data_IF_043160810857
#
_entry.id   IF_043160810857
#
_cell.length_a   1.000
_cell.length_b   1.000
_cell.length_c   1.000
_cell.angle_alpha   90.00
_cell.angle_beta   90.00
_cell.angle_gamma   90.00
#
_symmetry.space_group_name_H-M   'P 1'
#
loop_
_entity.id
_entity.type
_entity.pdbx_description
1 polymer ?
#
# COMPACT_ATOMS: atom_id res chain seq x y z
N UNK A 1 4.30 21.29 31.48
CA UNK A 1 3.17 22.49 30.80
C UNK A 1 3.24 21.70 29.45
N UNK A 2 2.39 20.71 28.36
CA UNK A 2 2.66 20.73 27.14
C UNK A 2 1.99 22.22 26.49
N UNK A 3 2.52 22.88 25.23
CA UNK A 3 1.86 23.67 24.38
C UNK A 3 1.31 22.68 23.56
N UNK A 4 0.20 22.98 23.51
CA UNK A 4 -1.04 22.18 22.25
C UNK A 4 -0.52 22.28 20.92
N UNK A 5 -0.99 21.28 20.53
CA UNK A 5 -0.83 21.39 18.70
C UNK A 5 -2.59 21.81 18.59
N UNK A 6 -2.59 23.03 17.33
CA UNK A 6 -3.29 23.00 16.76
C UNK A 6 -4.43 23.10 16.02
N UNK A 7 -5.53 23.30 15.87
CA UNK A 7 -7.20 23.42 15.21
C UNK A 7 -6.66 22.51 14.03
N UNK A 8 -7.43 21.50 13.54
CA UNK A 8 -8.12 21.10 12.35
C UNK A 8 -8.74 22.34 11.15
N UNK A 9 -8.61 23.09 10.77
CA UNK A 9 -9.20 23.81 9.82
C UNK A 9 -9.86 23.13 9.06
N UNK A 10 -10.98 22.88 9.20
CA UNK A 10 -12.20 22.42 8.15
C UNK A 10 -11.97 23.63 7.28
N UNK A 11 -11.10 23.60 6.09
CA UNK A 11 -11.14 24.46 4.99
C UNK A 11 -12.08 23.67 3.99
N UNK A 12 -13.24 24.55 3.93
CA UNK A 12 -14.23 24.31 2.71
C UNK A 12 -13.50 24.13 0.96
N UNK A 13 -13.39 23.39 0.24
CA UNK A 13 -12.80 23.56 -1.18
C UNK A 13 -13.98 22.86 -1.55
N UNK A 14 -15.09 23.64 -2.69
CA UNK A 14 -15.93 23.30 -3.80
C UNK A 14 -15.17 22.95 -4.60
N UNK A 15 -16.26 21.95 -5.55
CA UNK A 15 -15.96 21.70 -6.90
C UNK A 15 -15.04 20.19 -7.30
N UNK A 16 -15.44 18.88 -7.52
CA UNK A 16 -15.11 18.28 -8.47
C UNK A 16 -16.34 17.49 -8.88
N UNK A 17 -16.82 17.76 -9.71
CA UNK A 17 -17.74 17.00 -10.66
C UNK A 17 -16.79 15.15 -10.86
N UNK A 18 -17.00 14.32 -10.26
CA UNK A 18 -16.55 13.00 -10.46
C UNK A 18 -17.63 12.11 -11.09
N UNK A 19 -17.49 12.62 -12.60
CA UNK A 19 -18.44 11.70 -13.70
C UNK A 19 -17.19 11.14 -14.12
N UNK A 20 -16.90 9.92 -13.72
CA UNK A 20 -15.81 8.79 -14.95
C UNK A 20 -16.45 7.19 -14.33
N UNK A 21 -17.17 6.37 -14.56
CA UNK A 21 -17.52 5.10 -14.68
C UNK A 21 -16.98 4.25 -13.11
N UNK A 22 -18.08 4.89 -12.32
CA UNK A 22 -17.73 3.78 -10.97
C UNK A 22 -19.16 2.66 -11.34
N UNK A 23 -18.77 1.29 -11.46
CA UNK A 23 -20.01 0.28 -11.64
C UNK A 23 -20.30 0.67 -10.08
N UNK A 24 -21.23 1.47 -10.01
CA UNK A 24 -22.11 1.46 -8.64
C UNK A 24 -22.18 -0.17 -7.80
N UNK A 25 -22.29 -1.05 -8.48
CA UNK A 25 -22.23 -2.40 -7.73
C UNK A 25 -20.70 -2.88 -7.33
N UNK A 26 -19.62 -2.69 -7.76
CA UNK A 26 -18.52 -2.68 -7.00
C UNK A 26 -18.24 -2.38 -5.81
N UNK A 27 -18.33 -0.77 -5.97
CA UNK A 27 -18.49 0.05 -4.24
C UNK A 27 -19.14 -0.62 -3.68
N UNK A 28 -20.44 -0.93 -3.63
CA UNK A 28 -21.24 -1.93 -2.78
C UNK A 28 -21.27 -2.95 -2.36
N UNK A 29 -20.62 -4.21 -3.05
CA UNK A 29 -19.98 -5.29 -3.05
C UNK A 29 -18.90 -5.35 -1.69
N UNK A 30 -18.00 -4.22 -1.68
CA UNK A 30 -16.85 -3.70 -0.54
C UNK A 30 -17.26 -3.42 0.36
N UNK A 31 -18.39 -2.38 0.30
CA UNK A 31 -19.25 -1.76 1.82
C UNK A 31 -19.54 -3.14 2.55
N UNK A 32 -20.43 -3.82 1.76
CA UNK A 32 -20.62 -5.37 2.38
C UNK A 32 -19.94 -6.21 2.98
N UNK A 33 -18.76 -6.18 1.94
CA UNK A 33 -17.78 -6.98 2.83
C UNK A 33 -16.88 -6.69 3.56
N UNK A 34 -16.52 -5.32 3.82
CA UNK A 34 -15.77 -4.77 4.79
C UNK A 34 -16.77 -4.08 6.52
N UNK A 35 -17.88 -4.67 5.86
CA UNK A 35 -19.01 -4.39 6.95
C UNK A 35 -18.68 -4.47 8.60
N UNK A 36 -18.05 -5.86 8.35
CA UNK A 36 -18.00 -6.35 9.83
C UNK A 36 -16.56 -5.70 10.47
N UNK A 37 -15.43 -4.94 9.66
CA UNK A 37 -14.48 -4.91 10.46
C UNK A 37 -14.90 -3.18 10.57
N UNK A 38 -15.52 -2.45 10.81
CA UNK A 38 -15.66 -0.82 10.76
C UNK A 38 -15.15 0.16 9.56
N UNK A 39 -15.71 1.32 9.75
CA UNK A 39 -15.53 2.37 8.59
C UNK A 39 -15.65 2.00 7.42
N UNK A 40 -16.44 0.89 7.16
CA UNK A 40 -16.42 0.59 5.69
C UNK A 40 -16.63 1.15 4.66
N UNK A 41 -17.14 2.00 4.92
CA UNK A 41 -17.88 3.42 3.56
C UNK A 41 -16.43 4.13 3.11
N UNK A 42 -15.46 4.47 4.15
CA UNK A 42 -14.61 5.11 4.35
C UNK A 42 -13.13 4.66 3.78
N UNK A 43 -13.48 2.87 4.00
CA UNK A 43 -12.39 1.72 3.28
C UNK A 43 -12.52 1.64 2.24
N UNK A 44 -14.09 1.53 2.09
CA UNK A 44 -14.52 0.88 0.13
C UNK A 44 -13.69 2.35 -1.03
N UNK A 45 -14.13 3.15 -0.72
CA UNK A 45 -14.24 4.37 -1.18
C UNK A 45 -12.46 4.59 -1.40
N UNK A 46 -11.99 4.61 -0.50
CA UNK A 46 -10.57 4.55 -0.10
C UNK A 46 -9.75 3.66 -0.92
N UNK A 47 -9.93 2.13 -0.98
CA UNK A 47 -9.54 1.25 -1.58
C UNK A 47 -10.02 1.53 -3.30
N UNK A 48 -10.70 1.71 -3.71
CA UNK A 48 -10.93 1.90 -4.63
C UNK A 48 -10.34 3.10 -5.75
N UNK A 49 -9.95 4.36 -4.49
CA UNK A 49 -9.20 5.42 -5.26
C UNK A 49 -7.66 4.75 -4.87
N UNK A 50 -7.27 4.43 -4.27
CA UNK A 50 -6.30 3.99 -4.00
C UNK A 50 -5.54 2.74 -5.46
N UNK A 51 -6.42 2.15 -5.44
CA UNK A 51 -6.42 1.11 -6.68
C UNK A 51 -6.24 1.57 -8.38
N UNK A 52 -7.12 3.05 -8.08
CA UNK A 52 -7.10 3.50 -9.68
C UNK A 52 -5.07 4.65 -9.46
N UNK A 53 -5.35 5.12 -8.55
CA UNK A 53 -4.09 6.04 -8.71
C UNK A 53 -3.15 5.09 -8.11
N UNK A 54 -3.13 3.33 -7.77
CA UNK A 54 -1.59 3.15 -8.03
C UNK A 54 -1.19 2.69 -9.47
N UNK A 55 -1.97 2.37 -10.16
CA UNK A 55 -2.33 2.04 -11.75
C UNK A 55 -1.80 3.27 -13.08
N UNK A 56 -2.84 3.87 -12.22
CA UNK A 56 -2.83 5.30 -13.21
C UNK A 56 -1.63 7.05 -13.42
N UNK A 57 -1.25 6.59 -12.40
CA UNK A 57 -0.55 7.41 -11.47
C UNK A 57 0.96 7.13 -11.60
N UNK A 58 1.39 7.95 -12.04
CA UNK A 58 3.27 8.06 -12.19
C UNK A 58 3.89 8.23 -10.62
N UNK A 59 4.11 7.38 -10.00
CA UNK A 59 4.49 7.62 -8.30
C UNK A 59 5.46 6.96 -8.20
N UNK A 60 6.67 7.25 -7.17
CA UNK A 60 8.07 7.14 -7.00
C UNK A 60 7.86 6.49 -5.29
N UNK A 61 7.31 7.28 -4.27
CA UNK A 61 7.18 6.77 -3.19
C UNK A 61 5.74 6.91 -3.10
N UNK A 62 5.21 5.17 -2.31
CA UNK A 62 3.94 4.72 -1.84
C UNK A 62 3.30 6.38 -0.77
N UNK A 63 3.91 6.80 -0.40
CA UNK A 63 3.04 8.06 0.65
C UNK A 63 2.50 8.89 -0.71
N UNK A 64 3.08 8.98 -2.04
CA UNK A 64 2.11 9.55 -3.10
C UNK A 64 0.14 8.94 -3.07
N UNK A 65 -0.15 7.41 -2.59
CA UNK A 65 -0.73 7.64 -3.13
C UNK A 65 -2.08 7.31 -2.11
N UNK A 66 -3.26 7.38 -2.31
CA UNK A 66 -4.44 8.09 -1.38
C UNK A 66 -4.09 6.73 -0.11
N UNK A 67 -4.35 7.07 0.93
CA UNK A 67 -4.79 6.17 2.18
C UNK A 67 -3.49 5.41 2.51
N UNK A 68 -2.23 5.80 2.29
CA UNK A 68 -1.26 5.42 2.29
C UNK A 68 -0.70 5.77 3.03
N UNK A 69 -0.32 5.90 4.61
CA UNK A 69 0.33 6.38 6.05
C UNK A 69 2.13 5.77 5.83
N UNK A 70 2.60 6.34 6.92
CA UNK A 70 4.14 5.66 7.38
C UNK A 70 4.41 4.33 7.30
N UNK A 71 2.92 3.99 8.00
CA UNK A 71 3.23 2.16 8.17
C UNK A 71 3.16 1.57 6.59
N UNK A 72 2.53 1.89 5.81
CA UNK A 72 2.61 1.07 4.67
C UNK A 72 3.59 1.44 3.73
N UNK A 73 4.46 2.75 4.22
CA UNK A 73 5.15 3.18 2.92
C UNK A 73 6.63 2.44 3.85
N UNK A 74 6.36 2.12 4.91
CA UNK A 74 7.82 1.69 5.58
C UNK A 74 7.40 0.16 5.47
N UNK A 75 6.88 -0.40 5.36
CA UNK A 75 6.38 -1.62 5.03
C UNK A 75 6.68 -2.13 3.19
N UNK A 76 5.82 -1.14 2.93
CA UNK A 76 5.89 -1.33 0.80
C UNK A 76 7.58 -1.56 1.11
N UNK A 77 8.78 -0.45 1.66
CA UNK A 77 10.01 -0.13 1.40
C UNK A 77 11.00 -1.36 2.16
N UNK A 78 10.22 -1.94 2.74
CA UNK A 78 10.94 -3.46 3.97
C UNK A 78 10.61 -4.90 2.85
N UNK A 79 9.95 -4.96 2.68
CA UNK A 79 9.13 -5.67 1.46
C UNK A 79 9.50 -5.96 0.10
N UNK A 80 8.45 -5.01 -0.54
CA UNK A 80 8.48 -4.51 -1.56
C UNK A 80 10.20 -4.35 -2.45
N UNK A 81 10.64 -3.38 -1.70
CA UNK A 81 11.78 -2.79 -2.56
C UNK A 81 13.10 -3.24 -1.93
N UNK A 82 12.68 -4.07 -0.65
CA UNK A 82 14.28 -4.87 -0.02
C UNK A 82 15.19 -3.97 0.89
N UNK A 83 14.60 -2.48 1.09
CA UNK A 83 15.51 -1.52 1.80
C UNK A 83 14.93 -2.01 3.25
N UNK A 84 14.97 -3.22 3.90
CA UNK A 84 14.79 -3.19 5.32
C UNK A 84 15.70 -2.96 6.15
N UNK A 85 16.83 -2.66 5.86
CA UNK A 85 18.15 -2.32 6.36
C UNK A 85 18.43 -1.03 6.36
N UNK A 86 17.38 0.31 5.45
CA UNK A 86 17.41 1.42 5.71
C UNK A 86 16.38 1.77 6.55
N UNK A 87 15.15 1.47 6.71
CA UNK A 87 13.97 1.80 6.81
C UNK A 87 14.05 1.09 8.54
N UNK A 88 13.10 2.33 8.78
CA UNK A 88 13.52 2.60 10.44
C UNK A 88 11.90 2.67 11.05
N UNK A 89 11.28 1.72 10.82
CA UNK A 89 9.95 1.54 10.94
C UNK A 89 9.34 1.83 12.78
N UNK A 90 7.79 2.70 12.79
CA UNK A 90 8.02 3.46 14.09
C UNK A 90 6.89 2.22 14.77
N UNK A 91 5.80 1.69 13.90
CA UNK A 91 5.11 0.35 14.27
C UNK A 91 5.82 -0.93 15.00
N UNK A 92 5.85 -1.26 15.97
CA UNK A 92 5.65 -2.19 16.43
C UNK A 92 6.24 -3.74 15.95
N UNK A 93 5.15 -3.90 15.48
CA UNK A 93 5.18 -5.36 14.42
C UNK A 93 6.40 -4.77 13.31
N UNK A 94 6.36 -4.25 12.54
CA UNK A 94 7.76 -4.00 11.88
C UNK A 94 8.50 -4.06 12.55
N UNK A 95 8.84 -3.50 13.49
CA UNK A 95 10.23 -2.78 14.89
C UNK A 95 10.46 -4.59 14.47
N UNK A 96 9.57 -5.66 15.28
CA UNK A 96 10.01 -6.87 15.57
C UNK A 96 10.51 -7.78 14.69
N UNK A 97 9.69 -7.31 13.56
CA UNK A 97 10.41 -8.03 12.21
C UNK A 97 11.58 -7.77 11.61
N UNK A 98 12.01 -6.17 11.63
CA UNK A 98 13.26 -6.00 11.45
C UNK A 98 14.60 -6.36 12.26
N UNK A 99 14.01 -6.53 13.53
CA UNK A 99 15.07 -6.65 14.54
C UNK A 99 15.49 -8.55 14.15
N UNK A 100 14.01 -9.32 14.06
CA UNK A 100 14.55 -10.50 13.20
C UNK A 100 15.60 -10.81 12.40
N UNK A 101 15.09 -9.81 11.21
CA UNK A 101 16.04 -9.84 10.02
C UNK A 101 17.18 -9.48 10.30
N UNK A 102 17.78 -8.77 11.47
CA UNK A 102 19.19 -8.44 11.87
C UNK A 102 19.53 -9.28 12.53
N UNK A 103 18.96 -10.45 13.42
CA UNK A 103 19.49 -11.95 13.74
C UNK A 103 19.91 -12.41 12.83
N UNK A 104 19.01 -12.29 12.13
CA UNK A 104 19.34 -13.68 11.40
C UNK A 104 20.01 -13.37 10.06
N UNK A 105 20.48 -12.12 9.83
CA UNK A 105 21.37 -11.50 8.74
C UNK A 105 20.24 -11.62 7.30
N UNK A 106 18.92 -10.88 7.10
CA UNK A 106 18.20 -11.23 6.54
C UNK A 106 17.80 -12.38 5.54
N UNK A 107 18.01 -13.58 6.24
CA UNK A 107 17.13 -15.15 6.24
C UNK A 107 15.54 -15.13 6.31
N UNK A 108 15.28 -14.91 4.81
CA UNK A 108 13.30 -15.05 4.93
C UNK A 108 13.20 -13.31 4.19
N UNK A 109 14.10 -12.79 4.49
CA UNK A 109 13.78 -11.69 3.49
C UNK A 109 12.84 -11.59 1.96
N UNK A 110 13.08 -13.18 1.76
CA UNK A 110 13.07 -13.96 0.64
C UNK A 110 11.80 -13.08 -0.31
N UNK A 111 11.73 -12.40 -1.33
CA UNK A 111 11.39 -11.61 -2.26
C UNK A 111 12.58 -11.27 -3.06
N UNK A 112 13.50 -12.11 -3.60
CA UNK A 112 14.29 -11.75 -4.93
C UNK A 112 13.26 -11.56 -6.15
N UNK A 113 13.13 -10.29 -6.21
CA UNK A 113 12.18 -10.05 -7.63
C UNK A 113 13.05 -10.91 -8.29
N UNK A 114 12.45 -11.76 -8.50
CA UNK A 114 11.99 -12.98 -10.09
C UNK A 114 12.35 -11.68 -11.72
N UNK A 115 13.34 -11.83 -12.29
CA UNK A 115 13.41 -10.92 -13.44
C UNK A 115 12.30 -11.22 -14.04
N UNK A 116 11.38 -10.59 -14.46
CA UNK A 116 10.33 -10.68 -15.64
C UNK A 116 10.35 -11.39 -16.43
N UNK A 117 11.36 -10.73 -16.88
CA UNK A 117 12.17 -11.66 -17.95
C UNK A 117 12.70 -13.29 -18.11
N UNK A 118 13.23 -13.28 -16.62
CA UNK A 118 13.94 -14.77 -16.86
C UNK A 118 12.38 -15.50 -16.40
N UNK A 119 11.22 -14.69 -16.46
CA UNK A 119 9.94 -15.86 -16.21
C UNK A 119 9.50 -16.07 -16.95
N UNK A 120 9.53 -15.07 -18.21
CA UNK A 120 9.26 -15.24 -18.94
C UNK A 120 9.80 -16.24 -20.32
N UNK A 121 11.06 -16.00 -20.17
CA UNK A 121 12.14 -17.01 -20.61
C UNK A 121 11.88 -18.19 -20.42
N UNK A 122 11.80 -18.37 -19.23
CA UNK A 122 11.08 -20.38 -18.52
C UNK A 122 9.93 -20.71 -18.81
N UNK A 123 9.02 -19.58 -19.22
CA UNK A 123 7.45 -20.35 -19.40
C UNK A 123 7.27 -20.50 -21.42
N UNK A 124 8.48 -19.66 -22.09
CA UNK A 124 8.17 -19.77 -23.20
C UNK A 124 8.96 -21.70 -23.63
N UNK A 125 10.26 -21.70 -22.93
CA UNK A 125 11.03 -23.24 -23.35
C UNK A 125 10.15 -24.28 -22.87
N UNK A 126 8.79 -24.63 -21.96
CA UNK A 126 8.19 -25.71 -21.67
C UNK A 126 6.91 -26.02 -22.83
N UNK A 127 6.55 -25.50 -23.67
CA UNK A 127 5.40 -25.61 -24.59
C UNK A 127 5.77 -26.58 -26.04
N UNK A 128 7.17 -27.37 -25.86
CA UNK A 128 7.64 -27.71 -27.34
C UNK A 128 8.33 -29.42 -26.62
N UNK A 129 7.47 -30.41 -26.18
CA UNK A 129 7.16 -31.78 -26.71
C UNK A 129 5.91 -32.43 -26.89
#
# INVERSE_FOLDING_TARGET
GFPGAAGWNAGAAAGTSIDSGQSSGGLSALEVILRPLGLFRVRARGLVRFSREYLDKQWTDPRELHGIGQYAADAYNMFCRGLWLEVQPADKDLKRYRDWLMETGGQGSGLVRECLADVLATSASSTGT
#
